data_IF_990510397919
#
_entry.id   IF_990510397919
#
_cell.length_a   1.000
_cell.length_b   1.000
_cell.length_c   1.000
_cell.angle_alpha   90.00
_cell.angle_beta   90.00
_cell.angle_gamma   90.00
#
_symmetry.space_group_name_H-M   'P 1'
#
loop_
_entity.id
_entity.type
_entity.pdbx_description
1 polymer ?
#
# COMPACT_ATOMS: atom_id res chain seq x y z
N UNK A 1 -2.34 0.34 1.11
CA UNK A 1 -3.00 0.26 -0.13
C UNK A 1 -4.73 -0.23 0.38
N UNK A 2 -5.62 0.36 -0.32
CA UNK A 2 -6.80 -0.15 0.10
C UNK A 2 -7.60 -0.57 -1.43
N UNK A 3 -8.09 -1.73 -1.32
CA UNK A 3 -8.65 -2.21 -3.02
C UNK A 3 -10.07 -2.26 -2.83
N UNK A 4 -11.22 -1.90 -3.85
CA UNK A 4 -12.72 -1.57 -3.79
C UNK A 4 -13.29 -2.26 -4.74
N UNK A 5 -14.34 -3.23 -4.48
CA UNK A 5 -15.36 -3.58 -5.82
C UNK A 5 -16.01 -2.54 -6.35
N UNK A 6 -16.78 -2.65 -7.35
CA UNK A 6 -17.65 -1.89 -7.83
C UNK A 6 -18.79 -1.05 -7.00
N UNK A 7 -19.28 -2.33 -6.27
CA UNK A 7 -20.07 -1.68 -4.89
C UNK A 7 -19.31 -0.68 -3.72
N UNK A 8 -18.40 -0.12 -3.70
CA UNK A 8 -17.45 0.27 -2.78
C UNK A 8 -16.75 -0.39 -1.58
N UNK A 9 -17.02 -1.78 -1.29
CA UNK A 9 -16.53 -2.74 -0.73
C UNK A 9 -15.30 -3.13 -0.84
N UNK A 10 -14.88 -2.82 0.96
CA UNK A 10 -13.08 -3.37 0.58
C UNK A 10 -12.59 -4.84 0.79
N UNK A 11 -12.01 -5.42 -0.12
CA UNK A 11 -11.78 -6.50 -0.25
C UNK A 11 -10.62 -7.01 0.46
N UNK A 12 -9.39 -5.74 0.06
CA UNK A 12 -8.48 -5.91 0.35
C UNK A 12 -7.37 -4.99 0.78
N UNK A 13 -6.59 -5.05 1.89
CA UNK A 13 -5.51 -4.06 2.47
C UNK A 13 -4.53 -4.72 2.65
N UNK A 14 -3.19 -3.64 1.93
CA UNK A 14 -1.81 -4.55 1.85
C UNK A 14 -1.63 -2.84 2.70
N UNK A 15 -0.48 -3.55 3.68
CA UNK A 15 0.84 -2.77 4.35
C UNK A 15 1.60 -2.92 4.30
N UNK A 16 2.36 -1.33 3.63
CA UNK A 16 3.79 -0.92 3.27
C UNK A 16 5.01 -1.23 4.35
N UNK A 17 5.98 -1.19 4.16
CA UNK A 17 6.68 -1.21 5.33
C UNK A 17 7.73 -0.41 4.59
N UNK A 18 8.47 0.81 4.78
CA UNK A 18 9.22 1.37 4.03
C UNK A 18 10.62 0.69 4.66
N UNK A 19 10.95 0.37 6.08
CA UNK A 19 12.24 0.01 6.09
C UNK A 19 12.59 -0.95 6.02
N UNK A 20 11.71 -2.63 5.88
CA UNK A 20 12.02 -3.45 5.05
C UNK A 20 11.56 -3.39 3.56
N UNK A 21 11.56 -2.72 3.18
CA UNK A 21 10.77 -2.57 1.50
C UNK A 21 9.96 -3.53 0.97
N UNK A 22 9.21 -3.68 2.24
CA UNK A 22 8.06 -5.22 1.41
C UNK A 22 6.95 -4.96 2.08
N UNK A 23 5.63 -5.56 1.50
CA UNK A 23 4.85 -5.54 1.19
C UNK A 23 3.37 -6.46 1.72
N UNK A 24 2.85 -6.67 2.54
CA UNK A 24 2.16 -7.58 3.14
C UNK A 24 0.33 -7.27 3.32
N UNK A 25 -0.01 -8.53 3.37
CA UNK A 25 -1.50 -8.46 3.22
C UNK A 25 -2.02 -8.25 4.89
N UNK A 26 -2.71 -7.72 4.77
CA UNK A 26 -3.59 -7.23 6.31
C UNK A 26 -3.63 -8.88 6.81
N UNK A 27 -4.51 -9.68 6.19
CA UNK A 27 -5.08 -10.52 6.69
C UNK A 27 -3.71 -11.88 7.12
N UNK A 28 -2.92 -11.66 6.43
CA UNK A 28 -1.88 -12.57 7.09
C UNK A 28 -0.84 -11.80 8.14
N UNK A 29 -0.66 -10.50 8.57
CA UNK A 29 -0.93 -10.11 9.67
C UNK A 29 -1.72 -10.08 10.87
N UNK A 30 -2.69 -9.98 10.63
CA UNK A 30 -3.49 -10.25 11.86
C UNK A 30 -5.18 -10.34 11.76
N UNK A 31 -6.53 -11.23 12.17
CA UNK A 31 -7.30 -11.35 11.88
C UNK A 31 -7.92 -9.50 11.80
N UNK A 32 -7.65 -8.66 12.87
CA UNK A 32 -7.88 -7.80 13.08
C UNK A 32 -7.37 -6.58 12.40
N UNK A 33 -6.78 -7.38 11.42
CA UNK A 33 -5.72 -6.90 9.73
C UNK A 33 -6.57 -6.81 8.98
N UNK A 34 -7.12 -7.44 8.62
CA UNK A 34 -7.60 -7.60 7.88
C UNK A 34 -9.70 -6.71 6.81
N UNK A 35 -9.13 -7.06 5.59
CA UNK A 35 -10.48 -6.18 5.02
C UNK A 35 -11.92 -5.93 5.46
N UNK A 36 -11.89 -7.55 5.96
CA UNK A 36 -13.54 -7.36 6.33
C UNK A 36 -13.45 -6.27 7.38
N UNK A 37 -12.60 -5.94 8.50
CA UNK A 37 -12.63 -5.49 9.48
C UNK A 37 -12.83 -4.22 9.28
N UNK A 38 -11.58 -3.79 8.13
CA UNK A 38 -11.33 -2.35 8.18
C UNK A 38 -12.94 -1.93 7.15
N UNK A 39 -13.57 -2.62 6.23
CA UNK A 39 -15.11 -2.57 5.72
C UNK A 39 -15.90 -2.38 7.09
N UNK A 40 -15.60 -2.91 8.10
CA UNK A 40 -16.86 -2.63 8.59
C UNK A 40 -16.76 -1.28 9.51
N UNK A 41 -15.13 -1.02 9.73
CA UNK A 41 -15.32 0.29 10.61
C UNK A 41 -15.36 1.46 9.50
N UNK A 42 -15.18 1.39 8.09
CA UNK A 42 -15.18 2.58 7.50
C UNK A 42 -16.99 2.82 6.59
N UNK A 43 -17.68 1.46 7.05
CA UNK A 43 -19.18 1.61 6.51
C UNK A 43 -19.84 1.89 7.73
N UNK A 44 -19.83 0.84 8.87
CA UNK A 44 -20.84 0.48 9.94
C UNK A 44 -20.28 1.92 10.97
N UNK A 45 -19.70 2.66 10.82
CA UNK A 45 -19.23 3.77 12.27
C UNK A 45 -18.76 3.02 12.83
N UNK A 46 -18.00 2.05 13.20
CA UNK A 46 -17.49 1.24 14.09
C UNK A 46 -16.31 2.08 14.57
N UNK A 47 -16.76 2.09 15.80
CA UNK A 47 -15.23 2.79 16.10
C UNK A 47 -14.27 2.09 16.69
N UNK A 48 -12.94 1.90 15.96
CA UNK A 48 -11.86 1.25 16.37
C UNK A 48 -11.65 1.55 18.09
N UNK A 49 -11.50 -0.01 18.87
CA UNK A 49 -11.22 0.42 20.17
C UNK A 49 -9.24 0.57 20.11
N UNK A 50 -9.19 1.63 19.38
CA UNK A 50 -7.63 1.99 19.50
C UNK A 50 -7.35 2.01 20.86
N UNK A 51 -6.98 1.67 21.83
CA UNK A 51 -6.28 1.32 22.73
C UNK A 51 -4.84 2.08 22.97
N UNK A 52 -4.92 3.67 22.73
CA UNK A 52 -3.92 4.76 22.02
C UNK A 52 -2.54 4.15 22.82
N UNK A 53 -1.61 3.30 22.21
CA UNK A 53 -0.53 2.70 22.20
C UNK A 53 0.07 3.77 23.24
N UNK A 54 0.43 3.36 24.59
CA UNK A 54 1.75 4.44 25.46
C UNK A 54 2.62 4.26 24.49
N UNK A 55 2.89 6.22 24.16
CA UNK A 55 3.87 6.09 23.23
C UNK A 55 5.07 6.47 23.97
N UNK A 56 5.78 5.75 24.44
CA UNK A 56 7.08 5.98 24.42
C UNK A 56 7.90 6.54 23.25
N UNK A 57 8.27 7.87 23.26
CA UNK A 57 8.05 9.23 22.05
C UNK A 57 9.21 8.26 21.05
N UNK A 58 8.56 8.44 19.61
CA UNK A 58 9.62 8.26 19.01
C UNK A 58 10.32 9.52 18.78
N UNK A 59 11.48 9.08 19.29
CA UNK A 59 12.70 10.42 18.85
C UNK A 59 12.25 10.66 17.89
N UNK A 60 11.86 11.73 17.06
CA UNK A 60 11.80 12.17 16.12
C UNK A 60 13.25 12.44 15.68
N UNK A 61 14.00 11.86 14.75
CA UNK A 61 15.46 12.64 13.78
C UNK A 61 14.44 14.15 13.37
N UNK A 62 15.03 15.05 13.93
CA UNK A 62 14.92 16.42 12.97
C UNK A 62 15.59 16.27 12.01
N UNK A 63 14.31 15.68 10.80
CA UNK A 63 15.08 15.84 9.21
C UNK A 63 15.14 16.59 9.13
N UNK A 64 16.15 17.51 8.77
CA UNK A 64 16.26 18.63 8.18
C UNK A 64 15.53 18.48 6.63
N UNK A 65 14.71 19.88 6.47
CA UNK A 65 13.84 19.53 5.16
C UNK A 65 14.82 19.74 3.97
N UNK A 66 15.98 19.57 3.94
CA UNK A 66 17.09 19.90 2.30
C UNK A 66 17.99 18.04 2.25
N UNK A 67 17.28 17.02 2.67
CA UNK A 67 17.88 15.79 2.16
C UNK A 67 17.12 14.53 2.01
N UNK A 68 15.65 15.42 1.14
CA UNK A 68 14.75 14.47 0.53
C UNK A 68 14.98 14.38 -0.96
N UNK A 69 16.72 13.37 -1.05
CA UNK A 69 16.81 12.86 -2.39
C UNK A 69 15.79 12.90 -3.06
N UNK A 70 15.38 13.16 -4.34
CA UNK A 70 14.48 12.79 -5.09
C UNK A 70 14.99 11.63 -5.52
N UNK A 71 14.41 10.34 -4.89
CA UNK A 71 14.73 9.20 -4.89
C UNK A 71 14.46 9.00 -6.37
N UNK A 72 15.00 8.74 -7.40
CA UNK A 72 14.38 8.31 -8.87
C UNK A 72 13.75 6.73 -8.58
N UNK A 73 12.40 7.07 -9.02
CA UNK A 73 11.70 5.22 -8.92
C UNK A 73 12.68 4.26 -9.31
N UNK A 74 12.74 3.53 -7.88
CA UNK A 74 13.38 2.19 -8.44
C UNK A 74 13.11 1.95 -9.80
N UNK A 75 14.22 0.81 -10.41
CA UNK A 75 14.12 0.04 -11.73
C UNK A 75 12.86 -0.47 -11.92
N UNK A 76 11.82 -1.03 -10.89
CA UNK A 76 11.01 -2.11 -10.89
C UNK A 76 9.94 -1.38 -11.09
N UNK A 77 9.81 0.18 -10.78
CA UNK A 77 8.34 0.96 -11.16
C UNK A 77 8.95 1.99 -12.24
N UNK A 78 9.33 2.23 -13.01
CA UNK A 78 9.64 2.66 -14.09
C UNK A 78 8.28 2.77 -14.95
N UNK A 79 7.39 1.63 -14.92
CA UNK A 79 6.12 1.41 -15.74
C UNK A 79 5.47 2.78 -15.38
N UNK A 80 5.51 3.16 -13.75
CA UNK A 80 5.00 4.33 -13.53
C UNK A 80 4.84 5.78 -14.05
N UNK A 81 5.91 5.87 -14.82
CA UNK A 81 6.91 7.59 -15.36
C UNK A 81 6.36 6.96 -16.54
N UNK A 82 6.03 6.10 -17.27
CA UNK A 82 5.97 5.90 -18.85
C UNK A 82 4.63 6.82 -19.21
N UNK A 83 4.75 8.48 -20.21
CA UNK A 83 4.39 9.05 -20.20
C UNK A 83 2.63 8.94 -20.46
N UNK A 84 1.84 9.71 -20.46
CA UNK A 84 0.15 9.65 -20.77
C UNK A 84 0.26 9.36 -21.99
N UNK A 85 0.98 9.29 -23.11
CA UNK A 85 0.62 8.89 -25.01
C UNK A 85 0.63 7.75 -24.99
N UNK A 86 -0.65 7.31 -24.84
CA UNK A 86 -1.59 6.46 -25.64
C UNK A 86 -0.76 5.25 -25.70
N UNK A 87 -1.68 3.96 -24.66
CA UNK A 87 -2.08 2.46 -24.72
C UNK A 87 -1.49 1.48 -24.11
N UNK A 88 -0.25 2.10 -23.41
CA UNK A 88 1.16 1.13 -22.64
C UNK A 88 1.47 0.26 -21.39
N UNK A 89 0.22 0.65 -20.54
CA UNK A 89 0.08 -0.07 -19.25
C UNK A 89 -0.48 -1.64 -18.94
N UNK A 90 -1.08 -1.57 -20.42
CA UNK A 90 -1.82 -3.50 -20.34
C UNK A 90 -0.97 -4.41 -20.91
N UNK A 91 -0.14 -3.55 -21.97
CA UNK A 91 0.81 -4.35 -22.84
C UNK A 91 2.42 -4.92 -22.03
N UNK A 92 2.43 -3.83 -21.28
CA UNK A 92 3.78 -4.41 -20.38
C UNK A 92 3.73 -5.30 -19.42
N UNK A 93 2.44 -5.49 -18.81
CA UNK A 93 2.12 -6.35 -17.93
C UNK A 93 1.61 -7.94 -18.35
N UNK A 94 1.23 -7.95 -19.66
CA UNK A 94 0.98 -8.73 -20.42
C UNK A 94 2.54 -10.00 -20.91
N UNK A 95 3.36 -9.21 -21.39
CA UNK A 95 5.12 -9.91 -21.22
C UNK A 95 5.52 -10.35 -20.20
N UNK A 96 4.86 -9.88 -18.69
CA UNK A 96 5.77 -10.48 -17.79
C UNK A 96 5.05 -11.98 -17.02
N UNK A 97 3.79 -12.32 -17.89
CA UNK A 97 2.90 -13.15 -17.61
C UNK A 97 2.61 -14.53 -17.83
N UNK A 98 3.77 -14.36 -19.21
CA UNK A 98 3.84 -15.95 -20.30
C UNK A 98 4.92 -16.27 -19.68
N UNK A 99 5.16 -17.93 -18.97
CA UNK A 99 6.50 -18.69 -19.27
C UNK A 99 6.39 -19.20 -20.05
N UNK A 100 7.42 -19.13 -21.68
CA UNK A 100 7.45 -20.20 -22.22
C UNK A 100 7.49 -21.65 -21.76
N UNK A 101 6.67 -22.68 -22.18
CA UNK A 101 6.95 -24.13 -22.12
C UNK A 101 7.82 -23.85 -23.94
#
# INVERSE_FOLDING_TARGET
MVRRNNTGRIYGVTFIDHNSKTLWNGSRLSKGLSASIFNDYWNNNIKPNIKEPAISQPSLPTLKDADLLKEDPHQLFDFLTIDKHEGGLIEALDGLLIPKA
#
